data_IF_003054169354
#
_entry.id   IF_003054169354
#
_cell.length_a   1.000
_cell.length_b   1.000
_cell.length_c   1.000
_cell.angle_alpha   90.00
_cell.angle_beta   90.00
_cell.angle_gamma   90.00
#
_symmetry.space_group_name_H-M   'P 1'
#
loop_
_entity.id
_entity.type
_entity.pdbx_description
1 polymer ?
#
# COMPACT_ATOMS: atom_id res chain seq x y z
N UNK A 1 11.17 -15.61 -4.60
CA UNK A 1 12.25 -15.60 -6.00
C UNK A 1 13.35 -16.49 -6.01
N UNK A 2 14.24 -16.79 -4.82
CA UNK A 2 14.95 -17.61 -4.93
C UNK A 2 14.79 -19.51 -5.68
N UNK A 3 13.49 -19.15 -5.40
CA UNK A 3 12.84 -20.31 -5.77
C UNK A 3 12.60 -20.87 -7.13
N UNK A 4 13.03 -20.01 -7.83
CA UNK A 4 12.49 -19.73 -9.28
C UNK A 4 10.68 -19.17 -9.49
N UNK A 5 9.88 -18.76 -8.20
CA UNK A 5 8.62 -17.76 -8.39
C UNK A 5 8.95 -16.66 -8.31
N UNK A 6 7.18 -15.85 -8.51
CA UNK A 6 7.34 -14.47 -8.17
C UNK A 6 6.93 -14.41 -6.89
N UNK A 7 6.80 -13.39 -6.66
CA UNK A 7 6.49 -12.80 -4.99
C UNK A 7 5.45 -11.80 -5.55
N UNK A 8 3.88 -12.21 -4.54
CA UNK A 8 3.72 -11.43 -4.02
C UNK A 8 3.10 -10.83 -2.35
N UNK A 9 3.02 -9.46 -2.29
CA UNK A 9 3.25 -9.29 -0.74
C UNK A 9 1.54 -8.52 -0.36
N UNK A 10 1.02 -8.95 0.66
CA UNK A 10 0.10 -7.94 0.88
C UNK A 10 0.98 -6.23 1.62
N UNK A 11 0.26 -5.08 1.95
CA UNK A 11 0.81 -3.94 2.31
C UNK A 11 0.58 -4.18 3.96
N UNK A 12 2.09 -3.20 4.19
CA UNK A 12 2.99 -2.47 3.64
C UNK A 12 4.23 -3.79 2.76
N UNK A 13 5.03 -3.80 1.80
CA UNK A 13 5.92 -4.43 1.07
C UNK A 13 6.76 -4.38 1.73
N UNK A 14 7.61 -3.06 2.69
CA UNK A 14 8.63 -2.69 3.10
C UNK A 14 8.23 -1.47 4.36
N UNK A 15 9.05 -1.89 5.23
CA UNK A 15 9.31 -0.74 6.37
C UNK A 15 10.38 0.44 6.47
N UNK A 16 11.33 -0.36 5.59
CA UNK A 16 12.38 0.55 5.83
C UNK A 16 13.02 0.47 4.08
N UNK A 17 14.10 1.57 3.97
CA UNK A 17 14.33 2.28 2.63
C UNK A 17 15.39 0.87 1.89
N UNK A 18 16.32 0.39 3.15
CA UNK A 18 16.55 -0.81 2.43
C UNK A 18 16.02 -2.12 2.69
N UNK A 19 14.97 -1.98 3.03
CA UNK A 19 14.23 -3.46 2.94
C UNK A 19 13.39 -3.52 1.02
N UNK A 20 13.09 -2.05 0.67
CA UNK A 20 12.58 -1.65 -0.26
C UNK A 20 13.63 -2.35 -1.08
N UNK A 21 15.07 -1.61 -1.17
CA UNK A 21 15.69 -1.92 -1.88
C UNK A 21 16.57 -3.23 -2.37
N UNK A 22 16.38 -3.92 -1.51
CA UNK A 22 16.57 -5.76 -1.14
C UNK A 22 15.25 -6.05 -2.29
N UNK A 23 14.06 -5.87 -1.88
CA UNK A 23 13.07 -6.23 -2.72
C UNK A 23 13.27 -5.75 -4.31
N UNK A 24 13.75 -5.10 -4.53
CA UNK A 24 14.31 -4.24 -6.13
C UNK A 24 16.11 -5.22 -7.04
N UNK A 25 16.32 -5.61 -5.62
CA UNK A 25 17.34 -6.29 -5.99
C UNK A 25 17.18 -7.62 -6.28
N UNK A 26 16.38 -8.19 -5.04
CA UNK A 26 16.14 -9.53 -5.36
C UNK A 26 15.56 -9.89 -6.61
N UNK A 27 14.16 -8.63 -7.02
CA UNK A 27 13.37 -9.03 -8.19
C UNK A 27 14.26 -9.16 -9.77
N UNK A 28 15.57 -8.17 -9.52
CA UNK A 28 16.00 -7.93 -10.55
C UNK A 28 17.38 -9.33 -10.94
N UNK A 29 17.75 -10.15 -9.57
CA UNK A 29 18.69 -10.50 -9.64
C UNK A 29 18.16 -12.09 -10.24
N UNK A 30 16.97 -12.55 -9.82
CA UNK A 30 16.48 -13.74 -10.30
C UNK A 30 15.20 -13.61 -10.95
N UNK A 31 15.72 -12.10 -12.03
CA UNK A 31 14.56 -11.82 -13.13
C UNK A 31 12.77 -12.53 -12.55
N UNK A 32 12.37 -12.30 -11.40
CA UNK A 32 10.84 -12.41 -11.09
C UNK A 32 10.45 -11.25 -10.81
N UNK A 33 9.13 -11.12 -10.36
CA UNK A 33 8.30 -10.20 -10.49
C UNK A 33 8.07 -10.02 -8.80
N UNK A 34 8.14 -9.24 -7.85
CA UNK A 34 7.89 -8.97 -6.92
C UNK A 34 6.82 -7.37 -6.72
N UNK A 35 5.56 -7.95 -6.16
CA UNK A 35 4.24 -6.83 -6.24
C UNK A 35 3.63 -6.88 -4.96
N UNK A 36 3.71 -5.79 -4.86
CA UNK A 36 2.73 -5.23 -3.89
C UNK A 36 0.92 -5.58 -4.20
N UNK A 37 0.45 -5.81 -3.28
CA UNK A 37 -1.16 -6.17 -4.11
C UNK A 37 -1.97 -5.34 -3.27
N UNK A 38 -1.86 -3.94 -3.63
CA UNK A 38 -2.55 -2.86 -3.13
C UNK A 38 -3.99 -3.36 -3.30
N UNK A 39 -4.96 -3.88 -2.25
CA UNK A 39 -6.35 -4.09 -2.66
C UNK A 39 -7.05 -2.77 -3.04
N UNK A 40 -6.99 -1.73 -1.92
CA UNK A 40 -7.72 -0.61 -2.39
C UNK A 40 -7.35 0.36 -3.44
N UNK A 41 -6.88 0.00 -4.66
CA UNK A 41 -6.44 0.20 -5.90
C UNK A 41 -7.60 -0.39 -7.00
N UNK A 42 -8.14 -0.97 -6.00
CA UNK A 42 -9.37 -2.23 -7.18
C UNK A 42 -10.59 -1.97 -6.47
N UNK A 43 -10.92 -1.50 -5.21
CA UNK A 43 -12.43 -1.34 -5.03
C UNK A 43 -13.37 -0.77 -6.09
N UNK A 44 -14.74 -1.14 -5.84
CA UNK A 44 -15.68 -0.57 -6.28
C UNK A 44 -15.83 0.58 -6.87
N UNK A 45 -15.58 1.76 -5.57
CA UNK A 45 -15.67 2.91 -5.31
C UNK A 45 -14.64 3.91 -6.29
N UNK A 46 -12.95 3.36 -5.85
CA UNK A 46 -12.17 3.88 -6.26
C UNK A 46 -11.73 3.46 -8.21
N UNK A 47 -12.09 2.18 -8.22
CA UNK A 47 -12.08 2.38 -10.00
C UNK A 47 -13.41 3.05 -10.56
N UNK A 48 -14.55 3.37 -10.18
CA UNK A 48 -15.35 4.10 -10.60
C UNK A 48 -15.09 5.87 -10.36
N UNK A 49 -14.67 5.97 -9.40
CA UNK A 49 -13.57 7.29 -9.31
C UNK A 49 -12.47 7.36 -10.78
N UNK A 50 -11.65 6.12 -10.48
CA UNK A 50 -11.03 6.36 -11.85
C UNK A 50 -11.34 6.19 -13.16
N UNK A 51 -12.31 5.75 -13.26
CA UNK A 51 -13.13 5.80 -14.68
C UNK A 51 -13.94 7.23 -14.88
N UNK A 52 -14.52 7.64 -14.15
CA UNK A 52 -14.79 9.26 -14.22
C UNK A 52 -13.75 10.01 -14.77
N UNK A 53 -12.69 10.01 -13.93
CA UNK A 53 -11.39 11.05 -14.00
C UNK A 53 -10.53 10.37 -15.42
N UNK A 54 -10.66 9.36 -15.89
CA UNK A 54 -10.07 9.22 -17.36
C UNK A 54 -10.93 9.32 -18.13
N UNK A 55 -12.20 9.30 -18.38
CA UNK A 55 -12.87 10.05 -19.23
C UNK A 55 -13.51 11.46 -19.09
N UNK A 56 -12.30 12.15 -18.67
CA UNK A 56 -12.34 13.71 -18.57
C UNK A 56 -13.66 14.18 -17.88
N UNK A 57 -14.16 13.79 -17.08
CA UNK A 57 -15.75 14.12 -16.45
C UNK A 57 -15.86 14.96 -15.81
N UNK A 58 -14.46 15.10 -14.56
CA UNK A 58 -14.23 16.10 -14.13
C UNK A 58 -13.13 17.47 -14.33
N UNK A 59 -12.77 17.32 -15.94
CA UNK A 59 -11.94 17.90 -16.03
C UNK A 59 -10.27 17.69 -15.70
N UNK A 60 -10.08 18.67 -15.60
CA UNK A 60 -8.43 19.06 -14.99
C UNK A 60 -8.17 18.80 -13.39
N UNK A 61 -7.92 17.80 -13.04
CA UNK A 61 -7.71 17.16 -11.35
C UNK A 61 -6.46 18.16 -10.86
N UNK A 62 -6.67 19.36 -10.03
CA UNK A 62 -5.60 19.89 -9.58
C UNK A 62 -5.44 19.53 -7.57
N UNK A 63 -6.28 18.70 -7.17
CA UNK A 63 -5.89 18.32 -5.73
C UNK A 63 -6.53 17.11 -5.64
N UNK A 64 -6.23 16.10 -5.36
CA UNK A 64 -6.78 15.22 -4.50
C UNK A 64 -6.35 15.32 -3.06
N UNK A 65 -7.27 13.76 -2.38
CA UNK A 65 -6.73 13.33 -1.05
C UNK A 65 -7.32 12.38 -0.73
N UNK A 66 -6.73 11.12 -0.07
CA UNK A 66 -7.18 9.90 0.10
C UNK A 66 -6.42 9.31 1.65
N UNK A 67 -7.38 9.12 2.37
CA UNK A 67 -6.89 8.67 3.29
C UNK A 67 -7.63 6.89 3.73
N UNK A 68 -7.01 6.17 4.81
CA UNK A 68 -7.56 5.40 5.54
C UNK A 68 -8.03 5.40 7.05
N UNK A 69 -8.55 5.87 7.30
CA UNK A 69 -9.48 5.78 8.61
C UNK A 69 -9.99 4.48 9.44
N UNK A 70 -9.14 3.91 9.93
CA UNK A 70 -9.28 2.96 10.98
C UNK A 70 -9.50 3.29 12.26
N UNK A 71 -10.45 2.41 12.82
CA UNK A 71 -10.34 2.20 14.48
C UNK A 71 -9.57 0.91 14.95
N UNK A 72 -8.22 1.04 15.08
CA UNK A 72 -7.47 -0.24 15.50
C UNK A 72 -7.44 -0.75 16.76
N UNK A 73 -8.17 0.17 17.91
CA UNK A 73 -8.11 0.25 19.28
C UNK A 73 -8.25 -1.22 19.64
N UNK A 74 -9.20 -1.77 19.19
CA UNK A 74 -8.98 -3.47 19.24
C UNK A 74 -8.22 -4.31 19.23
N UNK A 75 -7.58 -4.46 17.87
CA UNK A 75 -6.60 -5.24 17.18
C UNK A 75 -4.98 -5.01 17.83
N UNK A 76 -4.75 -3.05 18.30
CA UNK A 76 -3.31 -2.82 18.72
C UNK A 76 -3.11 -3.27 19.98
N UNK A 77 -4.21 -3.56 20.73
CA UNK A 77 -3.82 -4.22 22.70
C UNK A 77 -4.11 -5.54 22.63
N UNK A 78 -4.25 -6.11 21.50
CA UNK A 78 -4.14 -7.69 21.96
C UNK A 78 -2.93 -8.25 21.29
N UNK A 79 -2.68 -9.27 22.26
CA UNK A 79 -1.38 -9.97 22.57
C UNK A 79 -0.90 -11.46 21.11
N UNK A 80 -1.71 -10.79 20.68
CA UNK A 80 -1.79 -11.69 19.16
C UNK A 80 -1.80 -11.00 18.05
N UNK A 81 -1.07 -11.68 16.75
CA UNK A 81 -1.40 -11.28 15.65
C UNK A 81 -1.06 -10.38 15.23
N UNK A 82 -1.93 -9.74 14.74
CA UNK A 82 -1.48 -8.13 13.95
C UNK A 82 -1.22 -7.15 15.16
N UNK A 83 -1.96 -7.49 16.41
CA UNK A 83 -1.64 -6.60 17.21
C UNK A 83 -0.29 -6.49 18.09
N UNK A 84 0.76 -7.52 17.58
CA UNK A 84 2.18 -7.31 18.08
C UNK A 84 3.10 -6.69 17.56
N UNK A 85 3.07 -6.82 16.01
CA UNK A 85 3.66 -5.76 14.86
C UNK A 85 3.02 -4.38 15.04
N UNK A 86 1.57 -4.09 14.73
CA UNK A 86 1.25 -3.03 14.60
C UNK A 86 1.65 -2.31 15.49
N UNK A 87 1.31 -2.56 17.05
CA UNK A 87 1.54 -1.69 18.58
C UNK A 87 3.17 -1.27 18.06
N UNK A 88 3.96 -2.85 18.17
CA UNK A 88 5.51 -2.30 18.04
C UNK A 88 5.69 -1.44 17.05
N UNK A 89 5.48 -0.94 15.63
CA UNK A 89 6.10 -0.23 14.98
C UNK A 89 4.88 1.15 14.92
N UNK A 90 4.24 1.50 15.62
CA UNK A 90 3.18 2.65 16.18
C UNK A 90 3.78 3.20 17.16
N UNK A 91 4.91 2.38 18.03
CA UNK A 91 5.57 2.79 19.49
C UNK A 91 7.10 3.21 18.66
N UNK A 92 7.59 3.15 17.56
CA UNK A 92 8.86 3.27 16.91
C UNK A 92 8.65 4.46 15.96
N UNK A 93 7.39 4.74 15.25
CA UNK A 93 7.56 5.27 14.41
C UNK A 93 6.45 6.34 14.74
N UNK A 94 6.40 7.59 14.59
CA UNK A 94 5.51 8.56 14.32
C UNK A 94 5.01 9.30 13.07
N UNK A 95 4.17 8.38 12.49
CA UNK A 95 3.74 8.66 10.66
C UNK A 95 2.63 7.55 10.29
N UNK A 96 2.46 7.80 9.10
CA UNK A 96 1.69 6.66 9.01
C UNK A 96 2.16 5.86 8.38
N UNK A 97 1.60 4.77 8.95
CA UNK A 97 2.14 3.15 9.13
C UNK A 97 1.38 2.80 7.41
N UNK A 98 0.59 2.81 7.35
CA UNK A 98 -0.53 2.84 5.86
C UNK A 98 -0.58 3.61 5.08
N UNK A 99 -0.09 4.25 4.47
CA UNK A 99 -0.27 4.82 3.64
C UNK A 99 -0.44 4.83 2.06
N UNK A 100 -0.61 3.32 1.73
CA UNK A 100 -0.59 3.03 0.27
C UNK A 100 -2.10 2.72 -0.39
N UNK A 101 -3.05 2.52 0.71
CA UNK A 101 -4.21 2.43 0.78
C UNK A 101 -5.24 4.07 0.08
N UNK A 102 -4.55 4.87 0.65
CA UNK A 102 -4.83 6.55 0.11
C UNK A 102 -3.98 7.18 -0.59
N UNK A 103 -3.19 6.60 -0.82
CA UNK A 103 -1.65 7.30 -1.87
C UNK A 103 -2.11 6.60 -2.93
N UNK A 104 -2.45 5.45 -3.34
CA UNK A 104 -2.78 4.73 -4.49
C UNK A 104 -3.64 5.09 -5.15
N UNK A 105 -4.87 4.89 -4.78
CA UNK A 105 -6.10 5.70 -5.96
C UNK A 105 -6.22 6.84 -5.92
N UNK A 106 -5.40 7.77 -5.24
CA UNK A 106 -4.92 8.82 -5.49
C UNK A 106 -3.59 9.21 -6.30
N UNK A 107 -3.09 8.30 -6.61
CA UNK A 107 -1.58 8.26 -7.33
C UNK A 107 -2.07 7.73 -8.69
N UNK A 108 -3.19 6.69 -9.12
CA UNK A 108 -3.77 6.77 -10.28
C UNK A 108 -4.56 7.32 -10.74
N UNK A 109 -4.99 8.17 -9.72
CA UNK A 109 -6.17 9.35 -10.74
C UNK A 109 -5.62 10.47 -10.78
N UNK A 110 -4.18 11.10 -10.60
CA UNK A 110 -3.84 12.27 -11.00
C UNK A 110 -2.36 12.06 -12.12
N UNK A 111 -2.09 10.95 -12.03
CA UNK A 111 -1.03 10.80 -13.16
C UNK A 111 -1.27 11.12 -14.41
#
# INVERSE_FOLDING_TARGET
MKADKHAATEVPAAMTVDDCWALVEAAERHRKHAVMMENCNYGRSEMMAFNIIRKGLLGEIVHAEGGYLHDLRGIKFENRDEGLWRRAWSMKVDGNLYPTHGLGPVANCMD
#
